data_IF_797261980484
#
_entry.id   IF_797261980484
#
_cell.length_a   1.000
_cell.length_b   1.000
_cell.length_c   1.000
_cell.angle_alpha   90.00
_cell.angle_beta   90.00
_cell.angle_gamma   90.00
#
_symmetry.space_group_name_H-M   'P 1'
#
loop_
_entity.id
_entity.type
_entity.pdbx_description
1 polymer ?
2 non-polymer ?
3 water ?
#
# COMPACT_ATOMS: atom_id res chain seq x y z
N UNK A 1 0.38 -15.09 -10.93
CA UNK A 1 -0.83 -15.54 -10.29
C UNK A 1 -1.10 -14.87 -8.93
N UNK A 2 -0.13 -14.08 -8.52
CA UNK A 2 -0.14 -13.32 -7.29
C UNK A 2 -0.21 -14.20 -6.07
N UNK A 3 0.91 -14.26 -5.39
CA UNK A 3 0.98 -15.01 -4.18
C UNK A 3 0.38 -14.16 -3.08
N UNK A 4 -0.10 -14.80 -2.04
CA UNK A 4 -0.65 -14.05 -0.93
C UNK A 4 0.19 -14.20 0.32
N UNK A 5 0.40 -13.09 1.01
CA UNK A 5 1.21 -13.13 2.21
C UNK A 5 0.37 -13.11 3.48
N UNK A 6 0.84 -13.89 4.44
CA UNK A 6 0.25 -14.07 5.75
C UNK A 6 0.62 -12.94 6.70
N UNK A 7 -0.37 -12.22 7.23
CA UNK A 7 -0.13 -11.10 8.16
C UNK A 7 -0.04 -11.60 9.59
N UNK A 8 0.51 -10.77 10.49
CA UNK A 8 0.64 -11.17 11.90
C UNK A 8 -0.65 -11.62 12.55
N UNK A 9 -1.79 -11.14 12.03
CA UNK A 9 -3.09 -11.51 12.56
C UNK A 9 -3.67 -12.80 11.97
N UNK A 10 -3.00 -13.43 11.01
CA UNK A 10 -3.54 -14.67 10.43
C UNK A 10 -4.38 -14.44 9.16
N UNK A 11 -4.39 -13.21 8.69
CA UNK A 11 -5.07 -12.79 7.49
C UNK A 11 -4.06 -12.80 6.35
N UNK A 12 -4.55 -13.06 5.13
CA UNK A 12 -3.71 -13.08 3.94
C UNK A 12 -4.00 -11.92 3.04
N UNK A 13 -2.95 -11.41 2.43
CA UNK A 13 -3.06 -10.31 1.51
C UNK A 13 -2.27 -10.66 0.26
N UNK A 14 -2.87 -10.34 -0.86
CA UNK A 14 -2.30 -10.58 -2.17
C UNK A 14 -1.18 -9.60 -2.38
N UNK A 15 -0.02 -10.17 -2.70
CA UNK A 15 1.20 -9.42 -2.83
C UNK A 15 1.26 -8.27 -3.81
N UNK A 16 0.45 -8.36 -4.85
CA UNK A 16 0.38 -7.31 -5.84
C UNK A 16 -1.06 -6.91 -5.96
N UNK A 17 -1.29 -5.61 -6.08
CA UNK A 17 -2.63 -5.12 -6.19
C UNK A 17 -2.65 -3.91 -7.07
N UNK A 18 -3.75 -3.20 -6.98
CA UNK A 18 -4.00 -2.03 -7.77
C UNK A 18 -4.39 -0.86 -6.88
N UNK A 19 -3.69 0.26 -7.06
CA UNK A 19 -3.92 1.51 -6.34
C UNK A 19 -4.73 2.52 -7.15
N UNK A 20 -5.60 3.28 -6.47
CA UNK A 20 -6.46 4.27 -7.15
C UNK A 20 -6.19 5.71 -6.89
N UNK A 21 -5.03 5.99 -6.34
CA UNK A 21 -4.65 7.34 -6.08
C UNK A 21 -4.50 8.05 -7.41
N UNK A 22 -5.10 9.21 -7.52
CA UNK A 22 -5.02 9.95 -8.74
C UNK A 22 -5.95 9.51 -9.87
N UNK A 23 -6.78 8.48 -9.65
CA UNK A 23 -7.75 8.12 -10.66
C UNK A 23 -8.98 8.98 -10.37
N UNK A 24 -9.44 9.78 -11.33
CA UNK A 24 -10.59 10.64 -11.07
C UNK A 24 -11.76 9.83 -10.58
N UNK A 25 -12.51 10.41 -9.65
CA UNK A 25 -13.63 9.70 -9.09
C UNK A 25 -14.62 9.26 -10.17
N UNK A 26 -14.83 10.12 -11.15
CA UNK A 26 -15.76 9.79 -12.21
C UNK A 26 -15.30 8.61 -13.07
N UNK A 27 -13.99 8.44 -13.26
CA UNK A 27 -13.50 7.31 -14.05
C UNK A 27 -13.19 6.13 -13.19
N UNK A 28 -13.30 6.32 -11.90
CA UNK A 28 -12.99 5.25 -11.01
C UNK A 28 -13.68 3.91 -11.22
N UNK A 29 -14.96 3.92 -11.60
CA UNK A 29 -15.62 2.62 -11.81
C UNK A 29 -15.00 1.79 -12.92
N UNK A 30 -14.80 2.42 -14.10
CA UNK A 30 -14.22 1.74 -15.26
C UNK A 30 -12.81 1.24 -14.95
N UNK A 31 -12.03 2.15 -14.38
CA UNK A 31 -10.67 1.88 -14.01
C UNK A 31 -10.58 0.61 -13.19
N UNK A 32 -11.45 0.48 -12.20
CA UNK A 32 -11.41 -0.70 -11.38
C UNK A 32 -12.03 -1.93 -12.02
N UNK A 33 -13.03 -1.70 -12.89
CA UNK A 33 -13.67 -2.81 -13.58
C UNK A 33 -12.62 -3.50 -14.41
N UNK A 34 -11.90 -2.69 -15.15
CA UNK A 34 -10.83 -3.20 -15.97
C UNK A 34 -9.80 -3.98 -15.21
N UNK A 35 -9.34 -3.42 -14.07
CA UNK A 35 -8.32 -4.07 -13.26
C UNK A 35 -8.76 -5.44 -12.76
N UNK A 36 -10.03 -5.53 -12.40
CA UNK A 36 -10.59 -6.77 -11.93
C UNK A 36 -10.64 -7.76 -13.10
N UNK A 37 -11.04 -7.22 -14.25
CA UNK A 37 -11.12 -8.00 -15.47
C UNK A 37 -9.76 -8.56 -15.81
N UNK A 38 -8.79 -7.64 -15.85
CA UNK A 38 -7.42 -7.98 -16.15
C UNK A 38 -6.86 -9.06 -15.22
N UNK A 39 -7.23 -9.06 -13.94
CA UNK A 39 -6.73 -10.11 -13.05
C UNK A 39 -6.42 -9.69 -11.61
N UNK A 40 -6.54 -8.40 -11.34
CA UNK A 40 -6.25 -7.86 -10.02
C UNK A 40 -7.30 -8.18 -8.96
N UNK A 41 -6.82 -8.47 -7.74
CA UNK A 41 -7.72 -8.80 -6.64
C UNK A 41 -7.56 -7.95 -5.40
N UNK A 42 -6.53 -7.12 -5.35
CA UNK A 42 -6.30 -6.27 -4.21
C UNK A 42 -6.38 -4.80 -4.62
N UNK A 43 -7.40 -4.06 -4.06
CA UNK A 43 -7.60 -2.64 -4.38
C UNK A 43 -7.21 -1.73 -3.20
N UNK A 44 -6.41 -0.71 -3.47
CA UNK A 44 -5.99 0.22 -2.44
C UNK A 44 -6.57 1.62 -2.68
N UNK A 45 -7.56 1.96 -1.86
CA UNK A 45 -8.20 3.25 -1.96
C UNK A 45 -8.00 4.04 -0.66
N UNK A 46 -8.62 5.19 -0.57
CA UNK A 46 -8.52 6.01 0.60
C UNK A 46 -9.68 6.94 0.59
N UNK A 47 -10.22 7.21 1.78
CA UNK A 47 -11.35 8.09 1.88
C UNK A 47 -11.03 9.41 1.21
N UNK A 48 -9.80 9.85 1.40
CA UNK A 48 -9.35 11.09 0.82
C UNK A 48 -9.21 11.04 -0.69
N UNK A 49 -9.21 9.85 -1.27
CA UNK A 49 -9.09 9.76 -2.73
C UNK A 49 -10.39 10.20 -3.40
N UNK A 50 -11.47 10.17 -2.60
CA UNK A 50 -12.81 10.54 -3.01
C UNK A 50 -13.43 9.58 -4.02
N UNK A 51 -12.94 8.35 -4.05
CA UNK A 51 -13.44 7.42 -5.02
C UNK A 51 -13.85 6.07 -4.48
N UNK A 52 -14.13 5.99 -3.21
CA UNK A 52 -14.56 4.74 -2.67
C UNK A 52 -15.84 4.29 -3.36
N UNK A 53 -16.56 5.28 -3.88
CA UNK A 53 -17.81 5.01 -4.55
C UNK A 53 -17.66 4.15 -5.79
N UNK A 54 -16.72 4.57 -6.66
CA UNK A 54 -16.41 3.87 -7.89
C UNK A 54 -15.92 2.48 -7.60
N UNK A 55 -15.00 2.41 -6.64
CA UNK A 55 -14.46 1.14 -6.23
C UNK A 55 -15.57 0.18 -5.82
N UNK A 56 -16.53 0.69 -5.07
CA UNK A 56 -17.61 -0.16 -4.60
C UNK A 56 -18.50 -0.65 -5.74
N UNK A 57 -18.84 0.26 -6.64
CA UNK A 57 -19.71 -0.03 -7.76
C UNK A 57 -19.12 -1.11 -8.65
N UNK A 58 -17.83 -0.94 -8.93
CA UNK A 58 -17.07 -1.83 -9.76
C UNK A 58 -17.12 -3.23 -9.22
N UNK A 59 -16.79 -3.34 -7.96
CA UNK A 59 -16.80 -4.57 -7.24
C UNK A 59 -18.17 -5.21 -7.34
N UNK A 60 -19.19 -4.37 -7.23
CA UNK A 60 -20.54 -4.88 -7.30
C UNK A 60 -20.88 -5.39 -8.71
N UNK A 61 -20.51 -4.57 -9.69
CA UNK A 61 -20.70 -4.82 -11.11
C UNK A 61 -20.00 -6.10 -11.58
N UNK A 62 -18.78 -6.31 -11.07
CA UNK A 62 -17.96 -7.49 -11.36
C UNK A 62 -18.68 -8.69 -10.79
N UNK A 63 -18.36 -9.89 -11.22
CA UNK A 63 -19.09 -10.98 -10.62
C UNK A 63 -18.32 -11.65 -9.50
N UNK A 64 -17.16 -11.11 -9.15
CA UNK A 64 -16.35 -11.74 -8.12
C UNK A 64 -16.96 -11.76 -6.73
N UNK A 65 -16.79 -12.90 -6.07
CA UNK A 65 -17.23 -13.13 -4.71
C UNK A 65 -16.36 -12.29 -3.78
N UNK A 66 -16.95 -11.75 -2.72
CA UNK A 66 -16.25 -10.89 -1.79
C UNK A 66 -14.97 -11.54 -1.25
N UNK A 67 -15.05 -12.84 -1.00
CA UNK A 67 -13.98 -13.67 -0.48
C UNK A 67 -12.68 -13.53 -1.26
N UNK A 68 -12.77 -13.50 -2.58
CA UNK A 68 -11.59 -13.41 -3.42
C UNK A 68 -11.03 -12.00 -3.54
N UNK A 69 -11.72 -11.02 -2.93
CA UNK A 69 -11.29 -9.62 -2.97
C UNK A 69 -10.61 -9.17 -1.68
N UNK A 70 -9.78 -8.13 -1.77
CA UNK A 70 -9.08 -7.56 -0.62
C UNK A 70 -9.11 -6.06 -0.74
N UNK A 71 -10.02 -5.48 0.02
CA UNK A 71 -10.20 -4.04 0.02
C UNK A 71 -9.48 -3.40 1.19
N UNK A 72 -8.79 -2.33 0.87
CA UNK A 72 -8.04 -1.55 1.85
C UNK A 72 -8.45 -0.12 1.73
N UNK A 73 -8.81 0.48 2.87
CA UNK A 73 -9.13 1.89 2.88
C UNK A 73 -8.35 2.59 3.97
N UNK A 74 -8.49 3.90 4.06
CA UNK A 74 -7.72 4.63 5.05
C UNK A 74 -8.46 5.76 5.76
N UNK A 75 -7.99 5.96 7.00
CA UNK A 75 -8.45 6.98 7.96
C UNK A 75 -7.78 8.33 7.77
N UNK A 76 -8.55 9.31 7.36
CA UNK A 76 -8.00 10.63 7.14
C UNK A 76 -7.53 11.39 8.38
N UNK A 77 -6.60 12.32 8.13
CA UNK A 77 -5.92 13.12 9.12
C UNK A 77 -6.82 13.90 10.08
N UNK A 78 -7.90 14.42 9.56
CA UNK A 78 -8.81 15.15 10.38
C UNK A 78 -9.78 14.24 11.10
N UNK A 79 -9.44 12.99 11.30
CA UNK A 79 -10.41 12.15 11.96
C UNK A 79 -9.81 11.30 13.06
N UNK A 80 -8.66 11.69 13.56
CA UNK A 80 -7.99 10.92 14.61
C UNK A 80 -8.59 11.03 16.00
N UNK A 81 -9.26 12.17 16.25
CA UNK A 81 -9.83 12.54 17.56
C UNK A 81 -11.18 11.97 17.97
N UNK A 82 -11.34 11.84 19.29
CA UNK A 82 -12.55 11.30 19.88
C UNK A 82 -12.89 9.99 19.21
N UNK A 83 -14.15 9.87 18.79
CA UNK A 83 -14.62 8.70 18.08
C UNK A 83 -14.86 9.00 16.61
N UNK A 84 -14.05 9.92 16.08
CA UNK A 84 -14.14 10.21 14.66
C UNK A 84 -13.79 8.95 13.87
N UNK A 85 -12.87 8.11 14.38
CA UNK A 85 -12.52 6.92 13.65
C UNK A 85 -13.73 6.04 13.31
N UNK A 86 -14.66 5.87 14.28
CA UNK A 86 -15.87 5.09 14.07
C UNK A 86 -16.80 5.72 13.04
N UNK A 87 -16.83 7.05 13.02
CA UNK A 87 -17.67 7.74 12.05
C UNK A 87 -17.07 7.64 10.67
N UNK A 88 -15.75 7.80 10.62
CA UNK A 88 -14.99 7.73 9.39
C UNK A 88 -15.14 6.40 8.69
N UNK A 89 -14.86 5.30 9.39
CA UNK A 89 -14.97 4.02 8.73
C UNK A 89 -16.37 3.72 8.26
N UNK A 90 -17.36 4.11 9.04
CA UNK A 90 -18.74 3.84 8.68
C UNK A 90 -19.14 4.48 7.37
N UNK A 91 -18.66 5.69 7.14
CA UNK A 91 -18.95 6.37 5.92
C UNK A 91 -18.21 5.72 4.75
N UNK A 92 -17.00 5.22 5.00
CA UNK A 92 -16.24 4.54 3.95
C UNK A 92 -17.02 3.30 3.52
N UNK A 93 -17.45 2.55 4.56
CA UNK A 93 -18.22 1.33 4.38
C UNK A 93 -19.44 1.52 3.53
N UNK A 94 -20.09 2.66 3.71
CA UNK A 94 -21.29 3.02 2.98
C UNK A 94 -21.00 3.43 1.54
N UNK A 95 -19.81 3.98 1.33
CA UNK A 95 -19.37 4.39 0.02
C UNK A 95 -19.00 3.16 -0.81
N UNK A 96 -18.25 2.29 -0.17
CA UNK A 96 -17.78 1.06 -0.76
C UNK A 96 -18.89 0.04 -0.89
N UNK A 97 -19.95 0.29 -0.14
CA UNK A 97 -21.09 -0.60 -0.12
C UNK A 97 -20.67 -2.02 0.24
N UNK A 98 -19.90 -2.14 1.30
CA UNK A 98 -19.45 -3.43 1.78
C UNK A 98 -19.83 -3.59 3.23
N UNK A 99 -19.70 -4.82 3.71
CA UNK A 99 -19.98 -5.12 5.09
C UNK A 99 -18.78 -4.82 5.94
N UNK A 100 -17.62 -4.99 5.33
CA UNK A 100 -16.39 -4.75 6.00
C UNK A 100 -15.25 -4.69 5.01
N UNK A 101 -14.22 -3.91 5.36
CA UNK A 101 -13.02 -3.82 4.55
C UNK A 101 -12.08 -4.88 5.03
N UNK A 102 -11.05 -5.13 4.26
CA UNK A 102 -10.08 -6.15 4.62
C UNK A 102 -9.00 -5.62 5.51
N UNK A 103 -8.69 -4.38 5.28
CA UNK A 103 -7.64 -3.70 5.99
C UNK A 103 -7.96 -2.23 6.06
N UNK A 104 -7.68 -1.66 7.21
CA UNK A 104 -7.92 -0.24 7.44
C UNK A 104 -6.65 0.35 8.01
N UNK A 105 -6.34 1.54 7.55
CA UNK A 105 -5.12 2.16 8.02
C UNK A 105 -5.27 3.60 8.41
N UNK A 106 -4.33 3.98 9.29
CA UNK A 106 -4.18 5.34 9.74
C UNK A 106 -3.35 5.98 8.65
N UNK A 107 -3.97 6.83 7.86
CA UNK A 107 -3.27 7.41 6.76
C UNK A 107 -1.91 8.07 7.03
N UNK A 108 -1.83 8.94 8.05
CA UNK A 108 -0.59 9.65 8.41
C UNK A 108 -0.51 9.77 9.92
N UNK A 109 0.69 9.82 10.52
CA UNK A 109 0.72 9.94 11.96
C UNK A 109 0.37 11.36 12.52
N UNK A 110 0.56 12.44 11.74
CA UNK A 110 0.29 13.83 12.17
C UNK A 110 0.83 14.09 13.59
N UNK A 111 2.13 13.85 13.75
CA UNK A 111 2.82 13.94 15.03
C UNK A 111 2.69 15.26 15.78
N UNK A 112 2.49 16.36 15.07
CA UNK A 112 2.33 17.66 15.71
C UNK A 112 1.02 17.71 16.49
N UNK A 113 0.01 17.03 15.93
CA UNK A 113 -1.31 16.95 16.54
C UNK A 113 -1.29 15.99 17.71
N UNK A 114 -0.18 15.29 17.84
CA UNK A 114 0.02 14.31 18.89
C UNK A 114 -1.16 13.38 19.19
N UNK A 115 -1.94 13.00 18.15
CA UNK A 115 -3.09 12.11 18.39
C UNK A 115 -3.01 10.70 17.75
N UNK A 116 -1.83 10.24 17.34
CA UNK A 116 -1.75 8.95 16.70
C UNK A 116 -1.95 7.73 17.59
N UNK A 117 -1.60 7.85 18.87
CA UNK A 117 -1.81 6.76 19.80
C UNK A 117 -3.29 6.59 20.02
N UNK A 118 -3.97 7.72 20.15
CA UNK A 118 -5.40 7.74 20.33
C UNK A 118 -6.10 7.08 19.14
N UNK A 119 -5.70 7.47 17.93
CA UNK A 119 -6.28 6.90 16.72
C UNK A 119 -6.04 5.40 16.63
N UNK A 120 -4.85 4.97 17.02
CA UNK A 120 -4.55 3.57 17.03
C UNK A 120 -5.45 2.84 18.04
N UNK A 121 -5.70 3.48 19.19
CA UNK A 121 -6.60 2.90 20.22
C UNK A 121 -7.97 2.60 19.66
N UNK A 122 -8.48 3.58 18.95
CA UNK A 122 -9.77 3.47 18.34
C UNK A 122 -9.78 2.40 17.26
N UNK A 123 -8.64 2.29 16.55
CA UNK A 123 -8.51 1.31 15.45
C UNK A 123 -8.71 -0.09 15.95
N UNK A 124 -8.14 -0.34 17.11
CA UNK A 124 -8.28 -1.62 17.72
C UNK A 124 -9.74 -1.91 18.04
N UNK A 125 -10.51 -0.83 18.25
CA UNK A 125 -11.94 -0.96 18.55
C UNK A 125 -12.76 -1.38 17.34
N UNK A 126 -12.43 -0.78 16.19
CA UNK A 126 -13.09 -1.06 14.92
C UNK A 126 -12.87 -2.51 14.51
N UNK A 127 -11.66 -3.01 14.72
CA UNK A 127 -11.39 -4.39 14.38
C UNK A 127 -12.21 -5.31 15.27
N UNK A 128 -12.25 -5.02 16.57
CA UNK A 128 -13.05 -5.84 17.43
C UNK A 128 -14.54 -5.73 17.06
N UNK A 129 -14.96 -4.58 16.53
CA UNK A 129 -16.36 -4.37 16.12
C UNK A 129 -16.71 -5.11 14.83
N UNK A 130 -15.67 -5.59 14.13
CA UNK A 130 -15.83 -6.32 12.89
C UNK A 130 -16.00 -5.41 11.69
N UNK A 131 -15.65 -4.15 11.86
CA UNK A 131 -15.76 -3.21 10.78
C UNK A 131 -14.66 -3.44 9.75
N UNK A 132 -13.56 -4.04 10.21
CA UNK A 132 -12.41 -4.30 9.37
C UNK A 132 -11.70 -5.55 9.84
N UNK A 133 -11.11 -6.33 8.92
CA UNK A 133 -10.43 -7.55 9.36
C UNK A 133 -9.08 -7.27 9.96
N UNK A 134 -8.38 -6.34 9.38
CA UNK A 134 -7.09 -6.05 9.91
C UNK A 134 -6.91 -4.57 9.99
N UNK A 135 -5.92 -4.21 10.79
CA UNK A 135 -5.55 -2.82 11.00
C UNK A 135 -4.05 -2.66 10.88
N UNK A 136 -3.70 -1.52 10.37
CA UNK A 136 -2.34 -1.15 10.16
C UNK A 136 -2.26 0.36 10.04
N UNK A 137 -1.05 0.82 9.84
CA UNK A 137 -0.81 2.23 9.75
C UNK A 137 -0.07 2.56 8.45
N UNK A 138 0.05 3.85 8.19
CA UNK A 138 0.70 4.30 6.99
C UNK A 138 1.56 5.49 7.34
N UNK A 139 2.78 5.50 6.82
CA UNK A 139 3.67 6.63 7.02
C UNK A 139 4.14 6.84 8.46
N UNK A 140 4.16 5.80 9.25
CA UNK A 140 4.62 5.87 10.61
C UNK A 140 6.11 5.61 10.74
N UNK A 141 6.82 6.48 11.46
CA UNK A 141 8.25 6.32 11.70
C UNK A 141 8.47 5.28 12.81
N UNK A 142 9.73 4.90 13.08
CA UNK A 142 9.96 3.89 14.11
C UNK A 142 9.55 4.27 15.50
N UNK A 143 9.71 5.57 15.83
CA UNK A 143 9.32 6.06 17.12
C UNK A 143 7.81 5.98 17.26
N UNK A 144 7.08 6.37 16.20
CA UNK A 144 5.62 6.28 16.20
C UNK A 144 5.17 4.85 16.48
N UNK A 145 5.90 3.93 15.86
CA UNK A 145 5.64 2.51 15.93
C UNK A 145 5.78 1.91 17.32
N UNK A 146 6.93 2.17 17.90
CA UNK A 146 7.28 1.71 19.22
C UNK A 146 6.27 2.18 20.28
N UNK A 147 5.85 3.42 20.11
CA UNK A 147 4.91 4.06 21.02
C UNK A 147 3.53 3.45 20.97
N UNK A 148 2.93 3.42 19.77
CA UNK A 148 1.61 2.84 19.64
C UNK A 148 1.58 1.42 20.14
N UNK A 149 2.68 0.73 19.98
CA UNK A 149 2.75 -0.64 20.40
C UNK A 149 2.93 -0.80 21.89
N UNK A 150 3.80 0.03 22.43
CA UNK A 150 4.04 -0.02 23.86
C UNK A 150 2.76 0.42 24.55
N UNK A 151 2.06 1.35 23.93
CA UNK A 151 0.82 1.85 24.50
C UNK A 151 -0.36 0.86 24.44
N UNK A 152 -0.51 0.12 23.34
CA UNK A 152 -1.64 -0.80 23.21
C UNK A 152 -1.33 -2.27 23.31
N UNK A 153 -0.10 -2.64 22.94
CA UNK A 153 0.26 -4.05 22.95
C UNK A 153 -0.28 -4.73 21.69
N UNK A 154 -0.75 -3.91 20.74
CA UNK A 154 -1.29 -4.38 19.46
C UNK A 154 -0.40 -3.95 18.29
N UNK A 155 0.33 -4.91 17.71
CA UNK A 155 1.21 -4.63 16.58
C UNK A 155 0.42 -4.44 15.31
N UNK A 156 0.73 -3.42 14.53
CA UNK A 156 0.01 -3.21 13.30
C UNK A 156 0.34 -4.31 12.31
N UNK A 157 -0.60 -4.66 11.44
CA UNK A 157 -0.33 -5.72 10.47
C UNK A 157 0.60 -5.28 9.35
N UNK A 158 0.44 -4.04 8.95
CA UNK A 158 1.27 -3.48 7.92
C UNK A 158 1.61 -2.04 8.23
N UNK A 159 2.56 -1.58 7.45
CA UNK A 159 3.04 -0.24 7.43
C UNK A 159 3.34 0.13 6.00
N UNK A 160 2.42 0.89 5.42
CA UNK A 160 2.49 1.36 4.06
C UNK A 160 3.26 2.69 3.99
N UNK A 161 4.43 2.66 3.31
CA UNK A 161 5.32 3.82 3.20
C UNK A 161 5.86 4.06 1.81
N UNK A 162 6.38 5.28 1.62
CA UNK A 162 6.98 5.61 0.35
C UNK A 162 8.17 4.69 0.17
N UNK A 163 8.21 3.91 -0.92
CA UNK A 163 9.31 2.99 -1.08
C UNK A 163 9.59 2.66 -2.54
N UNK A 164 10.84 2.90 -2.90
CA UNK A 164 11.36 2.71 -4.22
C UNK A 164 12.89 2.75 -4.16
N UNK A 165 13.54 2.32 -5.23
CA UNK A 165 14.98 2.22 -5.27
C UNK A 165 15.81 3.37 -4.68
N UNK A 166 15.50 4.60 -5.09
CA UNK A 166 16.23 5.79 -4.63
C UNK A 166 15.92 6.26 -3.19
N UNK A 167 14.97 5.60 -2.52
CA UNK A 167 14.55 5.97 -1.18
C UNK A 167 13.82 4.79 -0.59
N UNK A 168 14.56 3.99 0.14
CA UNK A 168 14.10 2.76 0.73
C UNK A 168 13.64 2.74 2.19
N UNK A 169 13.94 3.78 2.98
CA UNK A 169 13.54 3.81 4.39
C UNK A 169 13.92 2.53 5.12
N UNK A 170 15.17 2.11 4.96
CA UNK A 170 15.64 0.86 5.57
C UNK A 170 15.43 0.69 7.05
N UNK A 171 15.49 1.80 7.81
CA UNK A 171 15.31 1.71 9.26
C UNK A 171 13.91 1.22 9.55
N UNK A 172 12.99 1.62 8.71
CA UNK A 172 11.64 1.18 8.92
C UNK A 172 11.43 -0.29 8.53
N UNK A 173 11.89 -0.65 7.34
CA UNK A 173 11.72 -2.02 6.89
C UNK A 173 12.40 -2.99 7.81
N UNK A 174 13.55 -2.55 8.32
CA UNK A 174 14.32 -3.37 9.23
C UNK A 174 13.57 -3.67 10.50
N UNK A 175 12.93 -2.63 11.02
CA UNK A 175 12.15 -2.72 12.23
C UNK A 175 10.95 -3.59 11.99
N UNK A 176 10.31 -3.29 10.87
CA UNK A 176 9.14 -4.02 10.47
C UNK A 176 9.43 -5.50 10.38
N UNK A 177 10.63 -5.86 9.93
CA UNK A 177 10.99 -7.27 9.80
C UNK A 177 11.20 -7.97 11.11
N UNK A 178 11.66 -7.23 12.11
CA UNK A 178 11.89 -7.83 13.39
C UNK A 178 10.62 -8.01 14.19
N UNK A 179 9.64 -7.17 13.86
CA UNK A 179 8.33 -7.08 14.50
C UNK A 179 7.18 -7.78 13.78
N UNK A 180 7.50 -8.65 12.83
CA UNK A 180 6.51 -9.37 12.04
C UNK A 180 5.48 -8.46 11.36
N UNK A 181 5.91 -7.24 11.08
CA UNK A 181 5.08 -6.25 10.40
C UNK A 181 5.43 -6.23 8.89
N UNK A 182 4.43 -6.29 8.00
CA UNK A 182 4.67 -6.27 6.56
C UNK A 182 4.70 -4.86 5.97
N UNK A 183 5.60 -4.64 5.02
CA UNK A 183 5.72 -3.36 4.37
C UNK A 183 4.97 -3.29 3.05
N UNK A 184 4.22 -2.21 2.86
CA UNK A 184 3.50 -1.93 1.64
C UNK A 184 4.20 -0.74 1.06
N UNK A 185 4.69 -0.91 -0.16
CA UNK A 185 5.39 0.20 -0.78
C UNK A 185 4.43 1.10 -1.50
N UNK A 186 4.54 2.39 -1.27
CA UNK A 186 3.71 3.29 -2.01
C UNK A 186 4.60 4.06 -2.94
N UNK A 187 4.06 4.50 -4.07
CA UNK A 187 4.88 5.19 -5.04
C UNK A 187 6.04 4.27 -5.43
N UNK A 188 5.72 2.97 -5.61
CA UNK A 188 6.71 1.92 -5.93
C UNK A 188 7.55 2.16 -7.21
N UNK A 189 6.97 2.90 -8.14
CA UNK A 189 7.58 3.25 -9.42
C UNK A 189 7.98 4.73 -9.44
N UNK A 190 8.30 5.26 -8.26
CA UNK A 190 8.74 6.66 -8.09
C UNK A 190 7.69 7.70 -8.43
N UNK A 191 6.44 7.27 -8.54
CA UNK A 191 5.37 8.18 -8.87
C UNK A 191 5.64 8.96 -10.11
N UNK A 192 6.58 8.46 -10.92
CA UNK A 192 6.93 9.12 -12.16
C UNK A 192 7.57 10.48 -11.93
N UNK A 193 8.21 10.63 -10.76
CA UNK A 193 8.87 11.87 -10.38
C UNK A 193 10.36 11.95 -10.68
N UNK A 194 10.88 10.92 -11.34
CA UNK A 194 12.28 10.86 -11.69
C UNK A 194 12.57 9.67 -12.57
N UNK A 195 13.63 9.80 -13.39
CA UNK A 195 14.05 8.76 -14.35
C UNK A 195 14.49 7.46 -13.70
N UNK A 196 13.52 6.69 -13.25
CA UNK A 196 13.75 5.42 -12.61
C UNK A 196 14.05 4.33 -13.64
N UNK A 197 13.27 4.37 -14.73
CA UNK A 197 13.37 3.40 -15.81
C UNK A 197 14.66 3.50 -16.63
N UNK A 198 15.23 4.70 -16.67
CA UNK A 198 16.48 4.95 -17.34
C UNK A 198 17.66 4.51 -16.47
N UNK A 199 17.35 4.22 -15.21
CA UNK A 199 18.37 3.79 -14.26
C UNK A 199 19.08 2.58 -14.84
N UNK A 200 20.40 2.60 -14.83
CA UNK A 200 21.12 1.49 -15.43
C UNK A 200 21.03 0.13 -14.74
N UNK A 201 20.94 0.12 -13.40
CA UNK A 201 20.81 -1.16 -12.75
C UNK A 201 19.41 -1.68 -13.07
N UNK A 202 18.59 -0.75 -13.54
CA UNK A 202 17.23 -1.05 -13.92
C UNK A 202 17.19 -1.60 -15.35
N UNK A 203 17.78 -0.85 -16.27
CA UNK A 203 17.84 -1.24 -17.66
C UNK A 203 18.59 -2.57 -17.82
N UNK A 204 19.59 -2.78 -16.99
CA UNK A 204 20.35 -4.01 -17.01
C UNK A 204 19.52 -5.21 -16.63
N UNK A 205 18.72 -5.09 -15.56
CA UNK A 205 17.93 -6.25 -15.16
C UNK A 205 16.80 -6.54 -16.11
N UNK A 206 16.31 -5.49 -16.76
CA UNK A 206 15.24 -5.59 -17.72
C UNK A 206 15.68 -6.42 -18.92
N UNK A 207 16.69 -5.92 -19.62
CA UNK A 207 17.20 -6.64 -20.77
C UNK A 207 17.71 -8.01 -20.42
N UNK A 208 18.24 -8.17 -19.23
CA UNK A 208 18.74 -9.48 -18.90
C UNK A 208 17.64 -10.51 -18.88
N UNK A 209 16.42 -10.07 -18.57
CA UNK A 209 15.32 -11.01 -18.48
C UNK A 209 14.27 -10.81 -19.56
N UNK A 210 14.47 -9.81 -20.38
CA UNK A 210 13.51 -9.55 -21.41
C UNK A 210 12.19 -8.96 -20.88
N UNK A 211 12.28 -8.32 -19.73
CA UNK A 211 11.11 -7.69 -19.12
C UNK A 211 11.23 -6.18 -19.30
N UNK A 212 10.18 -5.41 -19.03
CA UNK A 212 10.27 -3.97 -19.15
C UNK A 212 10.93 -3.45 -17.89
N UNK A 213 11.33 -2.20 -17.89
CA UNK A 213 11.95 -1.69 -16.69
C UNK A 213 10.94 -1.60 -15.54
N UNK A 214 9.71 -1.21 -15.87
CA UNK A 214 8.67 -1.11 -14.87
C UNK A 214 8.53 -2.43 -14.14
N UNK A 215 8.60 -3.51 -14.91
CA UNK A 215 8.48 -4.86 -14.39
C UNK A 215 9.70 -5.26 -13.57
N UNK A 216 10.83 -4.68 -13.91
CA UNK A 216 12.02 -5.03 -13.18
C UNK A 216 11.91 -4.50 -11.75
N UNK A 217 11.38 -3.28 -11.64
CA UNK A 217 11.22 -2.65 -10.34
C UNK A 217 10.31 -3.49 -9.44
N UNK A 218 9.11 -3.74 -9.95
CA UNK A 218 8.11 -4.50 -9.23
C UNK A 218 8.65 -5.79 -8.69
N UNK A 219 9.31 -6.50 -9.57
CA UNK A 219 9.91 -7.74 -9.18
C UNK A 219 10.89 -7.51 -8.05
N UNK A 220 11.58 -6.36 -8.07
CA UNK A 220 12.54 -6.02 -7.00
C UNK A 220 11.82 -5.96 -5.67
N UNK A 221 10.77 -5.13 -5.66
CA UNK A 221 9.94 -4.96 -4.48
C UNK A 221 9.48 -6.32 -4.00
N UNK A 222 8.89 -7.02 -4.95
CA UNK A 222 8.32 -8.32 -4.74
C UNK A 222 9.29 -9.30 -4.14
N UNK A 223 10.49 -9.35 -4.69
CA UNK A 223 11.46 -10.28 -4.15
C UNK A 223 11.94 -9.87 -2.77
N UNK A 224 11.85 -8.58 -2.48
CA UNK A 224 12.23 -8.01 -1.19
C UNK A 224 11.24 -8.35 -0.10
N UNK A 225 10.08 -8.82 -0.51
CA UNK A 225 9.03 -9.20 0.43
C UNK A 225 7.92 -8.17 0.55
N UNK A 226 8.03 -7.10 -0.24
CA UNK A 226 7.03 -6.06 -0.19
C UNK A 226 5.74 -6.35 -0.96
N UNK A 227 4.67 -5.68 -0.51
CA UNK A 227 3.36 -5.71 -1.10
C UNK A 227 3.32 -4.41 -1.88
N UNK A 228 2.96 -4.49 -3.17
CA UNK A 228 2.94 -3.34 -4.05
C UNK A 228 1.63 -3.24 -4.77
N UNK A 229 1.31 -2.05 -5.21
CA UNK A 229 0.07 -1.82 -5.90
C UNK A 229 0.17 -0.57 -6.74
N UNK A 230 0.84 -0.74 -7.86
CA UNK A 230 1.04 0.35 -8.76
C UNK A 230 -0.24 0.81 -9.37
N UNK A 231 -0.20 2.06 -9.75
CA UNK A 231 -1.30 2.68 -10.37
C UNK A 231 -1.02 2.98 -11.84
N UNK A 232 -2.03 2.77 -12.65
CA UNK A 232 -1.97 3.06 -14.07
C UNK A 232 -3.37 3.11 -14.66
N UNK A 233 -3.62 4.11 -15.50
CA UNK A 233 -4.92 4.23 -16.12
C UNK A 233 -4.98 3.53 -17.47
N UNK A 234 -3.85 2.94 -17.89
CA UNK A 234 -3.72 2.25 -19.18
C UNK A 234 -3.80 0.71 -19.10
N UNK A 235 -4.76 0.10 -19.83
CA UNK A 235 -4.92 -1.35 -19.79
C UNK A 235 -3.63 -2.12 -20.00
N UNK A 236 -2.89 -1.68 -20.98
CA UNK A 236 -1.62 -2.26 -21.35
C UNK A 236 -0.74 -2.40 -20.13
N UNK A 237 -0.66 -1.31 -19.36
CA UNK A 237 0.16 -1.28 -18.15
C UNK A 237 -0.36 -2.21 -17.07
N UNK A 238 -1.69 -2.27 -16.93
CA UNK A 238 -2.30 -3.15 -15.96
C UNK A 238 -1.83 -4.53 -16.25
N UNK A 239 -1.87 -4.86 -17.55
CA UNK A 239 -1.42 -6.16 -17.98
C UNK A 239 0.08 -6.31 -17.79
N UNK A 240 0.83 -5.33 -18.22
CA UNK A 240 2.27 -5.42 -18.07
C UNK A 240 2.68 -5.56 -16.62
N UNK A 241 2.11 -4.71 -15.78
CA UNK A 241 2.47 -4.74 -14.39
C UNK A 241 2.04 -6.01 -13.66
N UNK A 242 1.08 -6.72 -14.21
CA UNK A 242 0.56 -7.92 -13.58
C UNK A 242 1.39 -9.18 -13.90
N UNK A 243 2.11 -9.12 -15.03
CA UNK A 243 2.96 -10.22 -15.46
C UNK A 243 4.40 -10.04 -14.93
N UNK A 244 4.63 -10.53 -13.71
CA UNK A 244 5.92 -10.41 -13.03
C UNK A 244 6.21 -11.56 -12.11
N UNK A 245 5.52 -12.66 -12.32
CA UNK A 245 5.75 -13.83 -11.52
C UNK A 245 6.59 -14.79 -12.34
N UNK A 246 6.94 -14.28 -13.52
CA UNK A 246 7.76 -14.98 -14.47
C UNK A 246 9.16 -15.18 -14.03
N UNK A 247 9.92 -14.12 -14.18
CA UNK A 247 11.32 -14.14 -13.87
C UNK A 247 11.68 -14.10 -12.40
N UNK A 248 12.93 -13.71 -12.19
CA UNK A 248 13.54 -13.61 -10.89
C UNK A 248 14.85 -12.91 -11.03
N UNK A 249 14.96 -11.73 -10.45
CA UNK A 249 16.23 -11.06 -10.50
C UNK A 249 17.27 -11.86 -9.72
N UNK A 250 18.53 -11.55 -9.99
CA UNK A 250 19.68 -12.17 -9.34
C UNK A 250 20.12 -11.33 -8.16
N UNK A 251 20.68 -12.00 -7.14
CA UNK A 251 21.19 -11.35 -5.94
C UNK A 251 21.96 -10.09 -6.24
N UNK A 252 22.82 -10.20 -7.24
CA UNK A 252 23.65 -9.11 -7.69
C UNK A 252 22.84 -8.01 -8.34
N UNK A 253 21.80 -8.43 -9.03
CA UNK A 253 20.96 -7.46 -9.69
C UNK A 253 20.18 -6.67 -8.66
N UNK A 254 19.79 -7.38 -7.60
CA UNK A 254 19.05 -6.79 -6.51
C UNK A 254 19.91 -5.84 -5.75
N UNK A 255 21.16 -6.25 -5.60
CA UNK A 255 22.14 -5.43 -4.94
C UNK A 255 22.31 -4.12 -5.70
N UNK A 256 22.32 -4.24 -7.02
CA UNK A 256 22.54 -3.07 -7.87
C UNK A 256 21.45 -2.03 -7.78
N UNK A 257 20.26 -2.49 -7.49
CA UNK A 257 19.16 -1.59 -7.41
C UNK A 257 19.12 -0.93 -6.07
N UNK A 258 19.44 -1.73 -5.06
CA UNK A 258 19.50 -1.30 -3.68
C UNK A 258 20.45 -0.15 -3.50
N UNK A 259 21.53 -0.22 -4.25
CA UNK A 259 22.57 0.77 -4.19
C UNK A 259 22.14 2.11 -4.74
N UNK A 260 20.95 2.16 -5.33
CA UNK A 260 20.47 3.42 -5.86
C UNK A 260 20.09 4.39 -4.74
N UNK A 261 19.90 3.86 -3.53
CA UNK A 261 19.52 4.69 -2.37
C UNK A 261 20.76 5.37 -1.80
N UNK A 262 20.92 6.67 -2.09
CA UNK A 262 22.06 7.49 -1.66
C UNK A 262 22.36 7.40 -0.16
N UNK A 263 21.31 7.26 0.64
CA UNK A 263 21.43 7.12 2.08
C UNK A 263 21.27 8.42 2.87
N UNK A 264 21.14 9.54 2.17
CA UNK A 264 20.98 10.83 2.78
C UNK A 264 19.53 11.29 2.70
N UNK A 265 18.65 10.37 2.33
CA UNK A 265 17.25 10.67 2.19
C UNK A 265 16.97 11.61 1.04
N UNK A 266 17.92 11.74 0.11
CA UNK A 266 17.72 12.64 -1.02
C UNK A 266 16.85 12.10 -2.15
N UNK A 267 16.59 10.79 -2.17
CA UNK A 267 15.79 10.17 -3.21
C UNK A 267 14.27 10.31 -3.00
N UNK A 268 13.87 10.87 -1.86
CA UNK A 268 12.46 11.08 -1.54
C UNK A 268 11.77 11.96 -2.56
N UNK A 269 10.56 11.55 -2.94
CA UNK A 269 9.79 12.23 -3.96
C UNK A 269 8.52 12.88 -3.42
N UNK A 270 7.98 12.28 -2.34
CA UNK A 270 6.75 12.75 -1.68
C UNK A 270 6.98 13.35 -0.30
N UNK A 271 5.87 13.59 0.40
CA UNK A 271 5.86 14.17 1.73
C UNK A 271 6.40 13.24 2.82
N UNK A 272 7.17 13.87 3.75
CA UNK A 272 7.75 13.25 4.93
C UNK A 272 6.71 13.41 6.05
N UNK A 273 6.50 12.38 6.87
CA UNK A 273 5.49 12.46 7.91
C UNK A 273 5.59 13.68 8.78
N UNK A 274 6.82 14.12 9.04
CA UNK A 274 6.99 15.29 9.86
C UNK A 274 6.53 16.57 9.19
N UNK A 275 5.86 16.48 8.05
CA UNK A 275 5.40 17.72 7.40
C UNK A 275 3.92 17.69 7.09
N UNK A 276 3.32 16.54 7.34
CA UNK A 276 1.92 16.34 7.07
C UNK A 276 1.08 16.48 8.32
N UNK A 277 0.27 17.50 8.26
CA UNK A 277 -0.63 17.89 9.33
C UNK A 277 -2.04 17.35 9.12
X LIG B 1 3.22 4.80 -8.74
X LIG B 1 4.63 4.87 -8.29
X LIG B 1 2.60 3.44 -8.73
X LIG B 1 3.18 5.41 -10.11
X LIG B 1 2.02 5.68 -10.95
X LIG B 1 2.44 6.40 -12.23
X LIG B 1 3.29 5.58 -13.06
X LIG B 1 1.33 6.85 -13.15
X LIG B 1 1.69 8.06 -13.78
X LIG B 1 1.21 5.73 -14.17
X LIG B 1 0.84 6.25 -15.42
X LIG B 1 2.62 5.21 -14.27
X LIG B 1 2.68 3.76 -14.39
X LIG B 1 2.20 2.60 -13.86
X LIG B 1 2.69 1.51 -14.39
X LIG B 1 3.57 2.00 -15.34
X LIG B 1 4.41 1.37 -16.27
X LIG B 1 4.50 0.03 -16.40
X LIG B 1 5.14 2.15 -17.07
X LIG B 1 5.04 3.48 -16.96
X LIG B 1 4.28 4.20 -16.14
X LIG B 1 3.55 3.39 -15.35
X LIG B 1 2.71 5.96 -7.88
X LIG B 1 1.34 5.99 -6.93
X LIG B 1 1.45 7.28 -6.18
X LIG B 1 0.05 5.75 -7.62
X LIG B 1 1.60 4.87 -5.97
X LIG B 1 0.81 3.68 -6.02
X LIG B 1 -0.35 3.66 -5.02
X LIG B 1 0.09 3.61 -3.64
X LIG B 1 -1.34 4.81 -5.06
X LIG B 1 -2.21 4.67 -6.17
X LIG B 1 -2.07 4.55 -3.75
X LIG B 1 -2.98 3.47 -3.83
X LIG B 1 -0.92 4.18 -2.82
X LIG B 1 -0.36 5.36 -2.20
X LIG B 1 -0.43 5.39 -0.85
X LIG B 1 -0.08 6.51 -0.12
X LIG B 1 -0.13 6.54 1.39
X LIG B 1 0.34 7.52 1.95
X LIG B 1 -0.66 5.48 2.00
X LIG B 1 0.35 7.66 -0.77
X LIG B 1 0.42 7.65 -2.18
X LIG B 1 0.04 6.48 -2.85
X LIG B 1 -0.44 5.85 -16.05
X LIG B 1 -0.23 4.60 -16.84
X LIG B 1 -0.91 6.97 -16.89
X LIG B 1 -1.49 5.62 -15.03
#
# INVERSE_FOLDING_TARGET
TVPSIVLNDGNSIPQLGYGVFKVPPADTQRAVEEALEVGYRHIDTAAIYGNEEGVGAAIAASGIARDDLFITTKLWNDRHDGDEPAAAIAESLAKLALDQVDLYLVHWPTPAADNYVHAWEKMIELRAAGLTRSIGVSNHLVPHLERIVAATGVVPAVNQIELHPAYQQREITDWAAAHDVKIESWGPLGQGKYDLFGAEPVTAAAAAHGKTPAQAVLRWHLQKGFVVFPKSVRRERLEENLDVFDFDLTDTEIAAIDAMDPGDGSGRVSAHPDEVD
NDP PA O1A O2A O5B C5B C4B O4B C3B O3B C2B O2B C1B N9A C8A N7A C5A C6A N6A N1A C2A N3A C4A O3 PN O1N O2N O5D C5D C4D O4D C3D O3D C2D O2D C1D N1N C2N C3N C7N O7N N7N C4N C5N C6N P2B O1X O2X O3X
#
